data_IF_706937262276
#
_entry.id   IF_706937262276
#
_cell.length_a   1.000
_cell.length_b   1.000
_cell.length_c   1.000
_cell.angle_alpha   90.00
_cell.angle_beta   90.00
_cell.angle_gamma   90.00
#
_symmetry.space_group_name_H-M   'P 1'
#
loop_
_entity.id
_entity.type
_entity.pdbx_description
1 polymer ?
#
# COMPACT_ATOMS: atom_id res chain seq x y z
N UNK A 1 15.18 2.78 -17.05
CA UNK A 1 14.40 2.10 -16.21
C UNK A 1 13.41 2.73 -15.31
N UNK A 2 12.08 2.34 -15.07
CA UNK A 2 10.95 2.78 -14.18
C UNK A 2 10.59 2.15 -13.59
N UNK A 3 10.83 3.31 -12.49
CA UNK A 3 10.43 3.24 -11.06
C UNK A 3 9.38 3.17 -10.42
N UNK A 4 9.00 1.76 -9.72
CA UNK A 4 7.46 1.60 -9.68
C UNK A 4 6.80 3.17 -8.85
N UNK A 5 5.98 2.69 -8.93
CA UNK A 5 4.85 3.92 -7.90
C UNK A 5 4.20 3.03 -7.08
N UNK A 6 4.26 3.40 -5.76
CA UNK A 6 3.44 2.73 -4.72
C UNK A 6 2.15 3.12 -4.28
N UNK A 7 1.19 2.62 -3.58
CA UNK A 7 0.12 3.08 -3.68
C UNK A 7 -0.20 1.93 -2.68
N UNK A 8 -0.62 1.96 -1.22
CA UNK A 8 -1.01 1.50 -0.30
C UNK A 8 -2.65 1.73 0.29
N UNK A 9 -3.60 0.94 0.39
CA UNK A 9 -5.17 1.07 0.39
C UNK A 9 -5.55 0.22 1.82
N UNK A 10 -6.40 0.48 1.94
CA UNK A 10 -7.14 -0.55 2.97
C UNK A 10 -8.52 -0.15 3.16
N UNK A 11 -9.51 -1.67 3.38
CA UNK A 11 -10.27 -1.97 3.43
C UNK A 11 -11.15 -2.69 4.05
N UNK A 12 -12.10 -2.24 4.93
CA UNK A 12 -12.61 -3.45 5.85
C UNK A 12 -13.32 -4.63 5.12
N UNK A 13 -12.76 -5.79 5.81
CA UNK A 13 -12.87 -7.07 5.25
C UNK A 13 -14.05 -7.87 6.54
N UNK A 14 -14.07 -9.14 5.98
CA UNK A 14 -15.38 -9.60 6.78
C UNK A 14 -14.58 -10.33 8.32
N UNK A 15 -15.75 -10.42 9.43
CA UNK A 15 -15.00 -11.11 10.55
C UNK A 15 -14.57 -10.09 11.21
N UNK A 16 -14.50 -8.83 10.90
CA UNK A 16 -13.85 -7.53 12.03
C UNK A 16 -12.28 -7.56 11.37
N UNK A 17 -11.92 -7.84 10.59
CA UNK A 17 -10.21 -7.92 9.68
C UNK A 17 -10.63 -6.70 8.65
N UNK A 18 -9.08 -6.12 8.50
CA UNK A 18 -9.29 -5.22 7.43
C UNK A 18 -7.91 -5.42 6.16
N UNK A 19 -8.85 -5.55 5.13
CA UNK A 19 -7.50 -5.97 3.74
C UNK A 19 -6.60 -5.05 3.62
N UNK A 20 -5.57 -5.04 3.70
CA UNK A 20 -4.43 -4.03 3.23
C UNK A 20 -3.92 -4.18 2.18
N UNK A 21 -4.06 -3.39 0.66
CA UNK A 21 -3.70 -3.76 -0.45
C UNK A 21 -2.82 -2.55 -0.91
N UNK A 22 -1.95 -3.17 -1.57
CA UNK A 22 -0.36 -2.28 -2.14
C UNK A 22 -0.21 -2.89 -3.58
N UNK A 23 -0.50 -2.16 -4.40
CA UNK A 23 -0.10 -1.53 -5.93
C UNK A 23 1.18 -1.16 -5.88
N UNK A 24 1.65 -1.74 -7.25
CA UNK A 24 3.21 -1.45 -8.15
C UNK A 24 2.98 -1.09 -9.19
N UNK A 25 2.63 0.41 -9.66
CA UNK A 25 2.44 0.41 -10.86
C UNK A 25 3.70 1.64 -12.41
N UNK A 26 3.43 1.30 -12.96
CA UNK A 26 4.52 1.89 -14.30
C UNK A 26 5.83 1.56 -13.89
N UNK A 27 6.24 0.50 -13.63
CA UNK A 27 7.77 -0.23 -13.84
C UNK A 27 8.31 -0.77 -14.82
N UNK A 28 9.63 -0.76 -15.00
CA UNK A 28 10.18 -1.34 -16.13
C UNK A 28 11.71 -1.24 -15.28
N UNK A 29 12.32 -2.87 -15.39
CA UNK A 29 12.15 -3.89 -16.24
C UNK A 29 11.05 -4.50 -15.55
N UNK A 30 10.25 -5.90 -15.67
CA UNK A 30 9.30 -7.02 -15.54
C UNK A 30 9.46 -7.54 -14.18
N UNK A 31 10.71 -7.60 -13.74
CA UNK A 31 11.59 -7.56 -12.98
C UNK A 31 11.83 -7.18 -11.53
N UNK A 32 10.35 -7.69 -10.45
CA UNK A 32 10.18 -6.89 -9.12
C UNK A 32 9.85 -7.90 -8.27
N UNK A 33 10.65 -7.52 -6.95
CA UNK A 33 10.46 -7.97 -5.56
C UNK A 33 9.17 -6.91 -5.11
N UNK A 34 7.91 -7.22 -4.34
CA UNK A 34 6.87 -6.79 -3.69
C UNK A 34 6.52 -7.97 -2.41
N UNK A 35 6.92 -7.31 -1.32
CA UNK A 35 6.27 -8.14 -0.21
C UNK A 35 5.60 -6.99 0.85
N UNK A 36 5.01 -8.09 1.76
CA UNK A 36 4.45 -7.39 3.40
C UNK A 36 5.22 -7.90 4.23
N UNK A 37 5.89 -6.94 5.07
CA UNK A 37 6.47 -6.88 6.19
C UNK A 37 5.86 -6.63 7.57
N UNK A 38 5.72 -7.58 8.64
CA UNK A 38 5.11 -7.25 9.62
C UNK A 38 6.46 -7.29 10.80
N UNK A 39 7.09 -6.01 11.25
CA UNK A 39 7.86 -5.92 12.23
C UNK A 39 9.31 -5.86 11.80
N UNK A 40 9.20 -5.88 10.36
CA UNK A 40 10.56 -6.39 9.48
C UNK A 40 10.30 -7.74 8.93
N UNK A 41 9.64 -8.51 9.56
CA UNK A 41 9.85 -9.93 8.98
C UNK A 41 8.73 -10.07 7.54
N UNK A 42 9.35 -10.97 6.73
CA UNK A 42 8.21 -11.31 5.46
C UNK A 42 6.92 -11.94 5.96
N UNK A 43 6.17 -11.18 5.34
CA UNK A 43 4.55 -12.62 5.33
C UNK A 43 4.01 -13.01 4.22
N UNK A 44 4.72 -14.14 3.76
CA UNK A 44 4.21 -14.64 2.62
C UNK A 44 3.24 -15.78 2.02
N UNK A 45 3.06 -16.43 3.84
CA UNK A 45 1.50 -17.42 3.86
C UNK A 45 0.14 -16.68 3.73
N UNK A 46 -0.51 -15.27 4.53
CA UNK A 46 -1.13 -14.90 4.05
C UNK A 46 -1.50 -13.59 3.40
N UNK A 47 -0.29 -13.52 2.67
CA UNK A 47 -0.38 -12.36 1.26
C UNK A 47 -0.84 -13.36 0.06
N UNK A 48 -2.03 -12.76 -0.58
CA UNK A 48 -2.50 -12.69 -2.04
C UNK A 48 -1.57 -11.88 -3.25
N UNK A 49 -1.14 -12.52 -3.89
CA UNK A 49 -0.21 -11.88 -5.36
C UNK A 49 -1.11 -12.23 -6.04
N UNK A 50 -0.87 -10.71 -6.89
CA UNK A 50 -1.59 -10.41 -8.48
C UNK A 50 -0.36 -11.17 -9.29
N UNK A 51 -0.69 -11.42 -10.66
CA UNK A 51 -0.02 -11.35 -11.46
C UNK A 51 0.96 -10.00 -12.22
N UNK A 52 2.00 -9.96 -12.48
CA UNK A 52 2.73 -9.26 -13.03
C UNK A 52 1.98 -9.34 -14.31
N UNK A 53 1.13 -7.79 -14.79
CA UNK A 53 0.63 -7.41 -16.17
C UNK A 53 1.35 -6.77 -16.57
N UNK A 54 1.21 -6.50 -18.13
CA UNK A 54 1.78 -5.22 -18.49
C UNK A 54 0.70 -4.44 -19.02
N UNK A 55 1.34 -2.86 -18.86
CA UNK A 55 0.36 -1.71 -19.49
C UNK A 55 0.56 -1.38 -20.69
N UNK A 56 -0.53 -0.80 -21.31
CA UNK A 56 -0.25 0.09 -22.91
C UNK A 56 0.57 0.57 -22.78
N UNK A 57 1.17 1.41 -22.10
CA UNK A 57 2.51 2.24 -22.34
C UNK A 57 4.12 1.45 -22.14
N UNK A 58 4.08 -0.17 -22.27
CA UNK A 58 5.15 -0.63 -22.02
C UNK A 58 5.91 -1.01 -20.47
N UNK A 59 5.26 -0.61 -19.72
CA UNK A 59 5.46 -0.65 -18.11
C UNK A 59 4.73 -1.94 -18.03
N UNK A 60 4.77 -1.93 -16.56
CA UNK A 60 4.31 -3.17 -15.53
C UNK A 60 3.24 -2.87 -14.49
N UNK A 61 2.30 -3.29 -13.80
CA UNK A 61 1.87 -3.86 -12.98
C UNK A 61 1.45 -4.56 -11.67
N UNK A 62 1.61 -4.44 -10.78
CA UNK A 62 1.32 -5.97 -10.06
C UNK A 62 1.12 -5.00 -8.39
N UNK A 63 0.23 -5.78 -7.97
CA UNK A 63 -0.42 -5.79 -6.36
C UNK A 63 -0.31 -7.22 -5.13
N UNK A 64 -0.40 -6.31 -4.45
CA UNK A 64 -0.26 -7.54 -2.75
C UNK A 64 -1.49 -6.83 -1.87
N UNK A 65 -2.33 -8.05 -1.55
CA UNK A 65 -3.00 -7.93 -0.31
C UNK A 65 -3.44 -8.64 0.83
N UNK A 66 -2.95 -8.53 1.90
CA UNK A 66 -3.25 -9.31 3.00
C UNK A 66 -4.32 -8.87 4.00
N UNK A 67 -5.29 -9.64 4.87
CA UNK A 67 -6.16 -9.42 5.81
C UNK A 67 -5.55 -9.37 7.16
N UNK A 68 -6.17 -8.53 7.73
CA UNK A 68 -4.72 -8.33 9.41
C UNK A 68 -6.16 -7.85 10.51
N UNK A 69 -5.40 -7.92 11.59
CA UNK A 69 -6.27 -6.86 12.61
C UNK A 69 -5.77 -5.76 12.42
N UNK A 70 -7.27 -4.82 12.79
CA UNK A 70 -6.65 -3.38 12.51
C UNK A 70 -5.84 -2.66 13.37
N UNK A 71 -5.80 -3.31 14.76
CA UNK A 71 -5.33 -3.01 15.90
C UNK A 71 -3.51 -3.30 15.56
N UNK A 72 -2.86 -3.86 14.63
CA UNK A 72 -1.84 -4.39 14.14
C UNK A 72 -1.73 -3.78 12.81
N UNK A 73 -2.67 -2.74 12.59
CA UNK A 73 -2.06 -2.18 10.75
C UNK A 73 -0.59 -1.68 10.50
N UNK A 74 -0.54 -0.67 11.91
CA UNK A 74 1.41 0.15 12.10
C UNK A 74 2.36 -0.70 12.29
N UNK A 75 2.44 -2.00 12.43
CA UNK A 75 3.36 -2.33 12.06
C UNK A 75 3.81 -3.46 10.53
N UNK A 76 2.58 -2.78 9.70
CA UNK A 76 2.86 -3.73 8.39
C UNK A 76 3.36 -2.92 7.43
N UNK A 77 4.42 -2.66 6.77
CA UNK A 77 4.85 -2.06 5.47
C UNK A 77 4.77 -2.86 4.03
N UNK A 78 4.71 -2.30 3.15
CA UNK A 78 4.73 -2.86 1.89
C UNK A 78 6.24 -2.68 1.52
N UNK A 79 7.26 -3.53 1.02
CA UNK A 79 8.87 -3.73 0.92
C UNK A 79 8.31 -3.67 -0.27
N UNK A 80 9.03 -2.99 -1.31
CA UNK A 80 9.46 -2.87 -2.81
C UNK A 80 11.24 -3.10 -3.33
N UNK A 81 11.25 -3.77 -3.96
CA UNK A 81 12.87 -4.29 -4.00
C UNK A 81 12.05 -4.08 -5.81
N UNK A 82 13.02 -3.11 -6.64
CA UNK A 82 13.09 -2.92 -7.93
C UNK A 82 14.03 -2.19 -8.68
N UNK A 83 14.70 -2.84 -9.75
CA UNK A 83 15.76 -2.18 -10.46
C UNK A 83 15.94 -0.82 -10.79
N UNK A 84 15.11 -0.30 -10.78
CA UNK A 84 14.77 1.21 -11.09
C UNK A 84 14.67 1.91 -10.01
N UNK A 85 14.63 1.33 -8.67
CA UNK A 85 14.78 2.28 -7.07
C UNK A 85 16.67 2.61 -6.93
N UNK A 86 17.03 3.17 -6.26
CA UNK A 86 18.01 3.76 -5.60
C UNK A 86 18.28 2.78 -4.27
N UNK A 87 17.63 2.84 -3.77
CA UNK A 87 17.35 1.90 -2.31
C UNK A 87 15.59 1.25 -2.45
N UNK A 88 15.59 0.43 -1.42
CA UNK A 88 14.45 -0.77 -1.53
C UNK A 88 13.18 0.57 -1.08
N UNK A 89 12.04 0.43 -1.02
CA UNK A 89 11.07 1.24 -0.59
C UNK A 89 10.27 0.27 0.69
N UNK A 90 10.39 0.98 1.51
CA UNK A 90 9.47 0.75 2.69
C UNK A 90 8.17 1.90 3.15
N UNK A 91 6.87 1.53 2.44
CA UNK A 91 5.60 2.09 2.27
C UNK A 91 4.88 1.64 3.17
N UNK A 92 4.67 2.76 4.28
CA UNK A 92 3.55 2.85 5.61
C UNK A 92 1.86 2.60 4.93
N UNK A 93 1.19 1.77 5.40
CA UNK A 93 -0.46 1.97 5.59
C UNK A 93 -0.48 3.71 5.80
N UNK A 94 -0.83 4.20 5.40
CA UNK A 94 -1.62 5.66 5.79
C UNK A 94 -3.21 5.54 5.89
N UNK A 95 -2.64 6.24 7.35
CA UNK A 95 -4.30 6.87 7.89
C UNK A 95 -4.72 7.56 7.22
N UNK A 96 -6.25 6.86 6.90
CA UNK A 96 -7.28 7.92 6.58
C UNK A 96 -8.20 8.33 7.90
N UNK A 97 -7.30 9.93 7.96
CA UNK A 97 -8.22 10.89 8.76
C UNK A 97 -9.59 11.04 8.24
N UNK A 98 -10.51 10.53 9.71
CA UNK A 98 -11.91 9.96 9.14
C UNK A 98 -12.61 11.49 8.62
N UNK A 99 -13.29 11.62 7.72
CA UNK A 99 -14.29 12.43 7.19
C UNK A 99 -14.62 13.67 8.22
N UNK A 100 -15.17 13.39 9.17
CA UNK A 100 -15.40 13.98 10.60
C UNK A 100 -14.47 14.94 11.46
N UNK A 101 -13.01 15.05 11.27
CA UNK A 101 -12.11 15.65 11.86
C UNK A 101 -12.09 16.68 10.76
N UNK A 102 -12.36 16.20 9.17
CA UNK A 102 -11.86 17.61 8.50
C UNK A 102 -13.06 18.42 8.34
N UNK A 103 -14.27 17.46 8.67
CA UNK A 103 -15.31 18.39 8.85
C UNK A 103 -15.72 19.62 10.28
N UNK A 104 -15.18 18.92 11.02
CA UNK A 104 -14.62 19.94 12.28
C UNK A 104 -13.47 20.69 12.00
N UNK A 105 -12.71 20.22 11.46
CA UNK A 105 -11.35 21.73 10.47
C UNK A 105 -12.69 22.65 9.72
N UNK A 106 -13.39 22.39 9.11
CA UNK A 106 -14.12 23.60 8.37
C UNK A 106 -15.04 24.20 9.12
N UNK A 107 -16.01 23.55 10.06
CA UNK A 107 -16.93 24.26 11.04
C UNK A 107 -16.03 25.32 11.65
N UNK A 108 -15.02 24.51 12.66
CA UNK A 108 -13.99 26.00 13.39
C UNK A 108 -13.06 27.11 12.94
N UNK A 109 -12.91 26.31 11.60
CA UNK A 109 -12.47 27.89 10.64
C UNK A 109 -13.35 29.16 10.36
N UNK A 110 -14.79 28.50 10.12
CA UNK A 110 -15.79 29.71 9.72
C UNK A 110 -16.04 30.04 10.84
N UNK A 111 -15.98 29.68 11.94
CA UNK A 111 -16.59 30.00 13.33
C UNK A 111 -15.91 31.12 14.25
N UNK A 112 -14.18 30.98 13.25
CA UNK A 112 -13.19 31.94 13.85
C UNK A 112 -13.02 33.46 12.90
N UNK A 113 -13.75 33.37 11.63
CA UNK A 113 -13.89 34.47 10.67
C UNK A 113 -14.87 35.36 10.40
#
# INVERSE_FOLDING_TARGET
>A
KEPPTIKVTRKDSQQGLETLLCQAHGFYPKEIDVTWRKDGKVRQEDTFHGVVSPNPDGTYYTWLSIDIDPKERSRYRCHVEHDGLQDPLDVAVKESVPDLLIIMVIASVILTV
#
